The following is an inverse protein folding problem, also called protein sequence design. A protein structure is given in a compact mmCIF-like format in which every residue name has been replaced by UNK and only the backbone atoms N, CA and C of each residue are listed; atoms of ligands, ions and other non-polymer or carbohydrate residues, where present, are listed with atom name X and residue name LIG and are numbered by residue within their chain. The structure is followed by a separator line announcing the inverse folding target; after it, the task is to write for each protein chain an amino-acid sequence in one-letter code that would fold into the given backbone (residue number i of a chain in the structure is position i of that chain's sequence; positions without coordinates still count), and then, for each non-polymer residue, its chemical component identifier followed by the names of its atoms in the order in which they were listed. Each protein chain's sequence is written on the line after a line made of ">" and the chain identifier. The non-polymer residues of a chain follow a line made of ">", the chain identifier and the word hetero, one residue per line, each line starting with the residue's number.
data_IF_901587546793
#
_entry.id   IF_901587546793
#
_cell.length_a   1.000
_cell.length_b   1.000
_cell.length_c   1.000
_cell.angle_alpha   90.00
_cell.angle_beta   90.00
_cell.angle_gamma   90.00
#
_symmetry.space_group_name_H-M   'P 1'
#
loop_
_entity.id
_entity.type
_entity.pdbx_description
1 polymer ?
#
# COMPACT_ATOMS: atom_id res chain seq x y z
N UNK A 1 -1.68 -11.70 -8.90
CA UNK A 1 -2.38 -11.72 -7.92
C UNK A 1 -1.87 -11.56 -6.57
N UNK A 2 -1.14 -12.95 -6.47
CA UNK A 2 -0.59 -13.01 -4.98
C UNK A 2 0.21 -11.95 -4.31
N UNK A 3 1.35 -11.31 -5.04
CA UNK A 3 2.15 -10.46 -4.82
C UNK A 3 0.92 -8.85 -4.42
N UNK A 4 -0.11 -8.90 -5.01
CA UNK A 4 -0.62 -7.92 -4.88
C UNK A 4 -1.81 -8.08 -3.19
N UNK A 5 -2.07 -9.35 -3.51
CA UNK A 5 -2.55 -9.08 -1.90
C UNK A 5 -2.06 -9.81 -0.53
N UNK A 6 -0.55 -9.41 -0.69
CA UNK A 6 0.12 -9.17 0.10
C UNK A 6 0.11 -7.72 0.28
N UNK A 7 0.25 -6.65 -0.94
CA UNK A 7 0.01 -5.22 -0.27
C UNK A 7 -1.37 -5.22 0.31
N UNK A 8 -2.64 -5.42 -0.56
CA UNK A 8 -3.72 -5.46 -0.10
C UNK A 8 -4.37 -6.16 1.58
N UNK A 9 -3.47 -7.20 1.67
CA UNK A 9 -3.43 -7.69 3.25
C UNK A 9 -2.74 -6.81 4.25
N UNK A 10 -1.66 -5.98 3.93
CA UNK A 10 -0.76 -4.93 4.77
C UNK A 10 -1.69 -3.78 4.86
N UNK A 11 -2.22 -3.30 4.20
CA UNK A 11 -3.26 -1.65 3.89
C UNK A 11 -4.51 -2.55 4.94
N UNK A 12 -5.10 -3.55 4.61
CA UNK A 12 -6.11 -3.76 5.61
C UNK A 12 -5.63 -4.01 6.72
N UNK A 13 -5.20 -4.84 7.42
CA UNK A 13 -4.32 -5.03 8.67
C UNK A 13 -4.09 -3.81 9.11
N UNK A 14 -3.14 -2.29 8.31
CA UNK A 14 -3.25 -1.13 8.78
C UNK A 14 -4.17 -0.32 9.09
N UNK A 15 -5.27 -0.35 8.53
CA UNK A 15 -6.65 0.60 8.79
C UNK A 15 -7.68 -0.48 9.47
N UNK A 16 -7.46 -1.13 9.74
CA UNK A 16 -8.24 -2.64 11.13
C UNK A 16 -7.66 -2.46 12.16
N UNK A 17 -6.19 -2.58 12.28
CA UNK A 17 -5.80 -3.18 13.35
C UNK A 17 -4.75 -2.14 14.18
N UNK A 18 -3.87 -1.67 12.79
CA UNK A 18 -2.88 -0.83 13.83
C UNK A 18 -2.90 0.47 13.93
N UNK A 19 -3.87 1.51 13.00
CA UNK A 19 -4.58 2.53 13.16
C UNK A 19 -5.35 2.62 14.85
N UNK A 20 -6.14 1.91 14.70
CA UNK A 20 -7.10 2.23 15.99
C UNK A 20 -5.97 1.42 17.73
N UNK A 21 -4.98 0.68 17.32
CA UNK A 21 -4.04 0.33 18.59
C UNK A 21 -2.98 1.84 18.82
N UNK A 22 -2.92 2.46 17.42
CA UNK A 22 -1.87 3.79 17.65
C UNK A 22 -2.66 4.63 18.14
N UNK A 23 -4.36 4.73 18.17
CA UNK A 23 -4.77 5.61 18.83
C UNK A 23 -4.85 5.62 20.19
N UNK A 24 -4.30 4.61 20.91
CA UNK A 24 -4.61 4.59 22.46
C UNK A 24 -3.07 4.37 22.73
N UNK A 25 -2.24 4.86 22.54
CA UNK A 25 -0.34 5.22 22.46
C UNK A 25 -0.38 6.46 23.15
N UNK A 26 0.78 6.75 23.55
CA UNK A 26 1.45 8.35 23.78
C UNK A 26 1.98 8.23 22.01
N UNK A 27 2.83 9.47 22.36
CA UNK A 27 3.05 10.13 20.83
C UNK A 27 4.52 9.70 20.88
N UNK A 28 5.55 9.52 21.95
CA UNK A 28 6.87 8.59 22.02
C UNK A 28 6.59 7.24 21.16
N UNK A 29 5.63 6.31 21.93
CA UNK A 29 5.34 5.16 21.58
C UNK A 29 4.72 5.19 19.90
N UNK A 30 4.17 5.69 19.43
CA UNK A 30 3.78 6.32 18.16
C UNK A 30 4.81 6.41 17.24
N UNK A 31 5.41 7.31 17.15
CA UNK A 31 6.83 7.33 16.51
C UNK A 31 7.76 6.29 16.54
N UNK A 32 8.25 5.71 17.73
CA UNK A 32 9.16 4.46 18.00
C UNK A 32 7.88 3.28 16.78
N UNK A 33 7.14 3.34 17.39
CA UNK A 33 6.64 1.22 16.92
C UNK A 33 6.39 2.15 14.92
N UNK A 34 5.99 3.15 14.89
CA UNK A 34 5.87 3.80 13.13
C UNK A 34 6.95 3.67 12.41
N UNK A 35 8.03 4.08 12.94
CA UNK A 35 9.26 4.56 12.45
C UNK A 35 9.73 3.27 12.32
N UNK A 36 9.98 2.59 13.43
CA UNK A 36 10.43 0.85 12.90
C UNK A 36 9.10 -0.04 11.92
N UNK A 37 7.82 0.00 11.77
CA UNK A 37 7.30 -0.67 11.02
C UNK A 37 7.25 -0.12 9.90
N UNK A 38 7.81 1.60 9.61
CA UNK A 38 8.02 1.93 8.05
C UNK A 38 9.51 1.55 7.88
N UNK A 39 10.29 1.41 8.47
CA UNK A 39 11.38 1.61 8.06
C UNK A 39 11.65 -0.59 7.36
N UNK A 40 10.93 -1.41 8.04
CA UNK A 40 10.85 -2.88 7.68
C UNK A 40 9.96 -2.79 6.47
N UNK A 41 9.00 -1.61 6.85
CA UNK A 41 7.74 -1.83 5.36
C UNK A 41 8.43 -0.73 3.97
N UNK A 42 9.00 0.39 4.06
CA UNK A 42 9.80 0.44 2.64
C UNK A 42 11.08 -0.01 2.20
N UNK A 43 11.44 -1.31 2.90
CA UNK A 43 12.69 -2.29 3.02
C UNK A 43 12.33 -3.08 1.93
N UNK A 44 10.81 -3.62 2.73
CA UNK A 44 10.33 -4.87 2.52
C UNK A 44 9.32 -5.22 1.30
N UNK A 45 8.11 -4.14 1.21
CA UNK A 45 6.85 -4.11 0.35
C UNK A 45 7.53 -3.92 -0.85
N UNK A 46 8.26 -3.03 -1.49
CA UNK A 46 8.57 -2.80 -2.93
C UNK A 46 8.70 -4.00 -3.64
N UNK A 47 9.13 -5.19 -2.68
CA UNK A 47 9.26 -6.75 -3.69
C UNK A 47 7.89 -7.14 -4.27
N UNK A 48 6.64 -6.96 -3.11
CA UNK A 48 5.77 -7.47 -3.64
C UNK A 48 4.70 -6.30 -4.52
N UNK A 49 5.30 -5.15 -3.94
CA UNK A 49 4.45 -3.92 -4.99
C UNK A 49 4.76 -4.12 -6.45
N UNK A 50 6.15 -3.70 -6.56
CA UNK A 50 6.69 -4.44 -8.06
C UNK A 50 6.19 -5.70 -9.06
N UNK A 51 6.26 -6.88 -8.17
CA UNK A 51 5.66 -7.98 -8.58
C UNK A 51 4.36 -7.73 -9.02
N UNK A 52 3.28 -7.20 -7.93
CA UNK A 52 1.79 -6.59 -8.55
C UNK A 52 1.67 -5.80 -9.34
N UNK A 53 2.29 -4.63 -9.83
CA UNK A 53 2.56 -4.20 -11.19
C UNK A 53 2.75 -4.56 -12.19
N UNK A 54 4.19 -5.13 -12.18
CA UNK A 54 4.75 -5.92 -13.45
C UNK A 54 3.58 -6.72 -13.98
N UNK A 55 3.36 -7.78 -13.05
CA UNK A 55 2.07 -9.30 -12.98
C UNK A 55 0.84 -8.59 -13.47
N UNK A 56 0.20 -7.46 -13.66
CA UNK A 56 -0.84 -6.90 -13.94
C UNK A 56 -0.72 -6.53 -15.41
N UNK A 57 0.86 -5.69 -16.00
CA UNK A 57 1.22 -4.62 -16.83
C UNK A 57 1.05 -6.53 -17.72
N UNK A 58 1.84 -6.84 -17.52
CA UNK A 58 1.81 -8.60 -18.41
C UNK A 58 0.71 -9.26 -19.12
N UNK A 59 -0.12 -9.83 -17.63
CA UNK A 59 -1.24 -9.94 -18.19
C UNK A 59 -1.46 -9.29 -19.03
N UNK A 60 -1.96 -7.76 -18.74
CA UNK A 60 -3.16 -7.21 -19.73
C UNK A 60 -2.48 -7.21 -21.22
N UNK A 61 -1.11 -6.97 -21.35
CA UNK A 61 -0.82 -7.21 -22.51
C UNK A 61 -0.59 -8.45 -23.03
N UNK A 62 -0.90 -9.89 -22.72
CA UNK A 62 -0.56 -11.10 -23.30
C UNK A 62 -2.10 -11.11 -23.58
N UNK A 63 -2.98 -10.81 -22.97
CA UNK A 63 -4.82 -10.54 -22.78
C UNK A 63 -5.16 -10.01 -24.16
N UNK A 64 -4.54 -8.57 -24.35
CA UNK A 64 -4.59 -7.92 -25.46
C UNK A 64 -4.09 -8.53 -26.54
N UNK A 65 -2.86 -9.17 -26.52
CA UNK A 65 -2.37 -10.04 -27.67
C UNK A 65 -3.64 -11.20 -28.34
N UNK A 66 -3.76 -11.74 -26.98
CA UNK A 66 -4.17 -12.98 -27.36
C UNK A 66 -5.98 -12.63 -27.52
N UNK A 67 -6.20 -11.22 -28.05
CA UNK A 67 -7.60 -10.69 -28.30
C UNK A 67 -8.69 -11.12 -27.19
N UNK A 68 -8.53 -11.48 -26.16
CA UNK A 68 -9.31 -12.07 -24.63
C UNK A 68 -9.58 -10.68 -23.90
N UNK A 69 -10.47 -9.70 -24.38
CA UNK A 69 -10.65 -8.77 -24.37
C UNK A 69 -11.44 -8.48 -22.86
N UNK A 70 -11.88 -9.30 -22.61
CA UNK A 70 -12.60 -9.61 -20.63
C UNK A 70 -11.20 -9.49 -19.94
N UNK A 71 -10.45 -9.91 -20.43
CA UNK A 71 -9.18 -10.10 -19.21
C UNK A 71 -8.06 -9.00 -19.85
N UNK A 72 -8.05 -8.82 -20.73
CA UNK A 72 -7.61 -7.40 -20.98
C UNK A 72 -7.83 -6.40 -20.30
N UNK A 73 -9.17 -5.88 -20.02
CA UNK A 73 -9.92 -5.14 -19.33
C UNK A 73 -9.50 -5.04 -18.18
N UNK A 74 -10.09 -6.56 -17.69
CA UNK A 74 -9.78 -6.46 -16.19
C UNK A 74 -8.88 -6.26 -15.16
N UNK A 75 -7.40 -7.17 -16.24
CA UNK A 75 -6.27 -6.60 -15.84
C UNK A 75 -5.80 -5.37 -16.14
N UNK A 76 -6.07 -4.68 -17.24
CA UNK A 76 -5.70 -3.13 -17.40
C UNK A 76 -6.30 -2.30 -16.60
N UNK A 77 -7.54 -2.68 -15.54
CA UNK A 77 -7.97 -2.02 -14.43
C UNK A 77 -7.56 -2.03 -13.38
N UNK A 78 -7.21 -3.08 -12.55
CA UNK A 78 -6.04 -3.71 -12.21
C UNK A 78 -4.73 -2.64 -12.07
N UNK A 79 -4.32 -2.88 -13.45
CA UNK A 79 -3.11 -2.04 -13.62
C UNK A 79 -3.42 -0.81 -12.74
N UNK A 80 -4.33 0.34 -13.62
CA UNK A 80 -4.85 1.63 -12.67
C UNK A 80 -4.34 1.88 -11.50
N UNK A 81 -5.46 0.68 -10.77
CA UNK A 81 -5.93 1.17 -9.54
C UNK A 81 -4.55 1.11 -9.14
N UNK A 82 -3.36 -0.34 -9.31
CA UNK A 82 -2.34 -0.14 -8.66
C UNK A 82 -1.30 0.98 -8.78
N UNK A 83 -1.37 1.66 -10.20
CA UNK A 83 -0.56 2.76 -10.43
C UNK A 83 -0.86 3.82 -9.22
N UNK A 84 -2.34 3.75 -9.56
CA UNK A 84 -3.06 5.38 -8.73
C UNK A 84 -2.82 5.19 -7.12
N UNK A 85 -2.42 3.68 -6.41
CA UNK A 85 -2.17 3.50 -5.60
C UNK A 85 -0.60 3.66 -4.94
N UNK A 86 0.36 3.32 -5.97
CA UNK A 86 1.64 4.11 -6.01
C UNK A 86 1.77 5.49 -6.02
N UNK A 87 0.54 5.70 -6.44
CA UNK A 87 0.98 7.73 -6.44
C UNK A 87 0.69 8.18 -4.65
N UNK A 88 -0.56 7.29 -4.39
CA UNK A 88 -0.90 7.37 -3.01
C UNK A 88 0.49 7.57 -1.76
N UNK A 89 1.06 6.21 -2.45
CA UNK A 89 2.36 5.81 -1.74
C UNK A 89 3.66 6.71 -1.71
N UNK A 90 4.01 7.21 -2.81
CA UNK A 90 4.67 7.45 -3.06
C UNK A 90 4.56 10.07 -2.42
N UNK A 91 3.38 9.99 -2.91
CA UNK A 91 2.91 11.49 -2.44
C UNK A 91 2.69 11.60 -1.23
N UNK A 92 2.62 10.55 -0.40
CA UNK A 92 1.59 10.71 0.98
C UNK A 92 2.31 10.06 2.01
N UNK A 93 2.32 8.90 1.84
CA UNK A 93 2.91 7.77 2.31
C UNK A 93 4.40 7.94 3.15
N UNK A 94 5.23 7.73 1.78
CA UNK A 94 6.50 7.49 2.30
C UNK A 94 7.71 9.22 2.55
N UNK A 95 6.84 10.23 2.22
CA UNK A 95 7.79 11.21 2.66
C UNK A 95 7.09 10.85 4.34
N UNK A 96 6.28 10.67 4.66
CA UNK A 96 5.84 10.47 6.24
C UNK A 96 6.48 9.69 6.99
N UNK A 97 6.80 8.14 6.29
CA UNK A 97 7.34 7.46 7.22
C UNK A 97 9.03 7.15 6.96
N UNK A 98 9.73 8.15 5.68
CA UNK A 98 10.84 8.74 6.30
C UNK A 98 10.65 9.44 7.46
N UNK A 99 10.42 10.77 7.48
CA UNK A 99 10.34 11.37 8.84
C UNK A 99 10.38 10.68 10.18
N UNK A 100 9.36 9.92 10.27
CA UNK A 100 9.07 9.24 11.54
C UNK A 100 10.00 7.90 11.90
N UNK A 101 10.62 7.37 10.79
CA UNK A 101 12.02 6.22 10.45
C UNK A 101 12.94 7.45 11.25
N UNK A 102 13.45 8.84 10.35
CA UNK A 102 14.48 9.72 11.04
C UNK A 102 13.90 9.63 11.99
N UNK A 103 12.72 10.12 12.77
CA UNK A 103 13.09 11.24 14.38
C UNK A 103 13.14 9.56 15.32
N UNK A 104 12.98 8.25 14.96
CA UNK A 104 13.19 7.48 15.77
C UNK A 104 14.60 6.85 15.08
N UNK A 105 15.47 6.68 14.52
CA UNK A 105 16.86 6.29 14.37
C UNK A 105 17.18 7.37 15.25
N UNK A 106 17.09 8.72 14.90
CA UNK A 106 18.05 9.75 15.82
C UNK A 106 17.34 9.74 17.24
N UNK A 107 16.29 9.01 17.91
CA UNK A 107 16.06 8.94 19.41
C UNK A 107 15.19 10.25 19.42
N UNK A 108 14.90 11.58 18.36
CA UNK A 108 14.29 12.66 18.80
C UNK A 108 12.86 12.73 18.79
N UNK A 109 12.10 13.81 19.80
CA UNK A 109 10.73 14.02 19.81
C UNK A 109 9.93 14.64 18.81
N UNK A 110 9.30 13.79 17.81
CA UNK A 110 8.59 14.73 16.67
C UNK A 110 7.29 15.43 16.99
N UNK A 111 7.32 16.73 17.69
CA UNK A 111 6.12 17.26 18.07
C UNK A 111 4.45 17.28 17.07
N UNK A 112 5.19 17.41 15.98
CA UNK A 112 4.06 16.81 14.79
C UNK A 112 3.15 15.30 14.41
N UNK A 113 4.15 14.52 15.69
CA UNK A 113 3.81 12.71 15.11
C UNK A 113 2.25 12.47 14.94
N UNK A 114 1.37 13.24 15.68
CA UNK A 114 -0.32 12.78 15.60
C UNK A 114 -0.68 13.47 14.32
N UNK A 115 -0.39 14.57 14.09
CA UNK A 115 -0.73 15.20 12.81
C UNK A 115 -0.15 14.69 11.49
N UNK A 116 1.02 13.90 11.34
CA UNK A 116 1.80 13.20 10.44
C UNK A 116 1.21 11.66 10.57
N UNK A 117 0.62 11.32 11.66
CA UNK A 117 0.40 9.67 12.04
C UNK A 117 -1.21 9.77 11.30
N UNK A 118 -2.38 11.46 11.76
CA UNK A 118 -3.32 11.16 11.45
C UNK A 118 -3.39 11.64 9.85
N UNK A 119 -2.04 12.13 8.52
CA UNK A 119 -2.39 11.91 7.96
C UNK A 119 -2.19 11.04 6.71
N UNK A 120 -1.41 10.23 7.79
CA UNK A 120 -0.87 8.74 6.65
C UNK A 120 -1.98 8.18 6.81
N UNK A 121 -3.12 7.89 7.76
CA UNK A 121 -4.05 7.16 8.46
C UNK A 121 -5.19 7.25 7.60
N UNK A 122 -5.51 8.95 6.98
CA UNK A 122 -6.76 9.24 6.25
C UNK A 122 -6.54 8.64 4.88
N UNK A 123 -5.60 8.29 4.13
CA UNK A 123 -5.37 7.46 3.09
C UNK A 123 -5.34 5.94 3.41
N UNK A 124 -5.23 5.07 4.14
CA UNK A 124 -5.20 4.00 4.58
C UNK A 124 -6.77 3.43 3.85
N UNK A 125 -7.25 3.65 4.29
CA UNK A 125 -9.01 3.28 3.58
C UNK A 125 -8.54 3.14 1.86
N UNK A 126 -8.48 4.33 1.68
CA UNK A 126 -8.19 4.18 0.15
C UNK A 126 -7.76 3.50 -0.26
N UNK A 127 -6.36 3.26 0.14
CA UNK A 127 -5.12 2.33 -0.52
C UNK A 127 -5.63 0.75 -0.34
N UNK A 128 -6.18 0.30 0.95
CA UNK A 128 -6.91 -0.86 0.99
C UNK A 128 -8.18 -1.18 -0.05
N UNK A 129 -8.70 -0.11 -0.40
CA UNK A 129 -10.04 -0.69 -1.48
C UNK A 129 -9.34 -0.56 -3.27
N UNK A 130 -8.56 0.51 -3.33
CA UNK A 130 -7.15 0.38 -4.42
C UNK A 130 -6.83 -1.03 -4.82
N UNK A 131 -6.18 -1.93 -3.31
CA UNK A 131 -5.63 -2.87 -3.45
C UNK A 131 -7.03 -4.14 -3.73
N UNK A 132 -7.56 -3.79 -3.08
CA UNK A 132 -8.74 -4.62 -2.59
C UNK A 132 -9.67 -5.27 -4.07
N UNK A 133 -9.77 -3.96 -4.98
CA UNK A 133 -10.75 -4.09 -6.29
C UNK A 133 -9.84 -4.37 -7.00
N UNK A 134 -8.29 -4.14 -7.19
CA UNK A 134 -7.26 -4.62 -8.03
C UNK A 134 -7.21 -6.14 -7.84
N UNK A 135 -7.48 -6.60 -6.44
CA UNK A 135 -7.29 -8.37 -6.36
C UNK A 135 -8.48 -8.53 -7.08
N UNK A 136 -9.84 -8.26 -6.73
CA UNK A 136 -11.18 -8.80 -7.70
C UNK A 136 -10.63 -8.48 -8.95
N UNK A 137 -10.10 -7.29 -9.43
CA UNK A 137 -10.11 -7.52 -11.03
C UNK A 137 -9.52 -8.51 -11.80
N UNK A 138 -8.23 -8.83 -10.70
CA UNK A 138 -7.39 -10.14 -11.15
C UNK A 138 -8.09 -11.18 -10.90
N UNK A 139 -8.55 -11.54 -9.84
CA UNK A 139 -9.32 -12.68 -9.81
C UNK A 139 -10.49 -12.67 -11.06
N UNK A 140 -11.32 -11.96 -11.31
CA UNK A 140 -12.00 -11.92 -12.63
C UNK A 140 -11.17 -12.69 -13.96
N UNK A 141 -9.98 -11.90 -14.31
CA UNK A 141 -8.94 -12.76 -15.05
C UNK A 141 -8.64 -14.22 -15.00
N UNK A 142 -9.00 -14.67 -13.94
CA UNK A 142 -8.39 -15.98 -13.46
C UNK A 142 -10.04 -17.08 -13.67
N UNK A 143 -11.01 -16.12 -13.80
CA UNK A 143 -12.23 -17.10 -13.78
C UNK A 143 -12.95 -17.30 -15.25
N UNK A 144 -12.13 -15.92 -16.07
CA UNK A 144 -12.78 -15.43 -17.69
C UNK A 144 -11.58 -16.71 -18.46
#
# INVERSE_FOLDING_TARGET
>A
MLATAVVYGTDVFCAMVLRPALARVDDAAVVAVMGHVHRYGDRRMPVPGVLGVLGAALTTALAAMALQWTQAFAAGTALVLLVIWLVLYTRVSAPINRQMTAATDASRALPNSRALQAKWDSVINTRAVLQGLAVAGLCVVLMT
#
